data_IF_943226348017
#
_entry.id   IF_943226348017
#
_cell.length_a   1.000
_cell.length_b   1.000
_cell.length_c   1.000
_cell.angle_alpha   90.00
_cell.angle_beta   90.00
_cell.angle_gamma   90.00
#
_symmetry.space_group_name_H-M   'P 1'
#
loop_
_entity.id
_entity.type
_entity.pdbx_description
1 polymer ?
#
# COMPACT_ATOMS: atom_id res chain seq x y z
N UNK A 1 0.91 13.87 7.93
CA UNK A 1 -0.51 12.97 8.99
C UNK A 1 -0.36 11.70 9.04
N UNK A 2 -0.15 10.81 7.86
CA UNK A 2 -0.83 9.32 8.29
C UNK A 2 0.79 8.75 9.36
N UNK A 3 1.96 9.22 9.64
CA UNK A 3 3.02 9.04 10.67
C UNK A 3 3.01 9.50 12.22
N UNK A 4 2.47 10.87 12.16
CA UNK A 4 1.87 11.35 13.22
C UNK A 4 0.93 10.82 13.70
N UNK A 5 -0.09 10.06 13.37
CA UNK A 5 -1.25 9.61 13.44
C UNK A 5 -0.79 8.42 14.44
N UNK A 6 0.12 7.59 13.17
CA UNK A 6 0.33 6.02 14.02
C UNK A 6 1.06 6.24 14.98
N UNK A 7 2.09 7.16 15.10
CA UNK A 7 2.55 7.17 16.23
C UNK A 7 2.12 7.81 17.32
N UNK A 8 1.16 8.34 17.26
CA UNK A 8 0.41 8.77 18.42
C UNK A 8 -0.26 7.69 19.23
N UNK A 9 -0.64 6.86 18.29
CA UNK A 9 -1.98 5.53 18.94
C UNK A 9 -0.50 4.82 19.41
N UNK A 10 0.22 4.51 18.76
CA UNK A 10 1.64 3.40 19.19
C UNK A 10 2.25 3.89 20.36
N UNK A 11 2.34 5.18 20.50
CA UNK A 11 2.85 5.79 21.77
C UNK A 11 1.56 6.02 23.28
N UNK A 12 0.50 5.81 22.39
CA UNK A 12 -0.89 5.67 23.34
C UNK A 12 -1.12 3.85 23.50
N UNK A 13 -0.15 3.37 23.10
CA UNK A 13 -0.25 1.66 23.38
C UNK A 13 -1.59 0.97 22.79
N UNK A 14 -2.01 1.48 21.56
CA UNK A 14 -3.24 1.22 21.19
C UNK A 14 -2.66 0.19 20.20
N UNK A 15 -2.68 -1.21 20.28
CA UNK A 15 -2.25 -2.18 19.75
C UNK A 15 -2.78 -2.35 18.43
N UNK A 16 -4.42 -2.33 18.19
CA UNK A 16 -5.16 -2.59 17.71
C UNK A 16 -5.08 -0.92 15.96
N UNK A 17 -4.59 0.14 16.66
CA UNK A 17 -4.45 0.57 16.03
C UNK A 17 -3.03 1.12 15.48
N UNK A 18 -2.50 0.49 15.63
CA UNK A 18 -0.84 0.00 15.36
C UNK A 18 -0.92 -1.38 14.45
N UNK A 19 -1.41 -2.53 14.94
CA UNK A 19 -1.48 -2.99 13.27
C UNK A 19 -2.46 -2.69 12.52
N UNK A 20 -3.66 -2.18 12.41
CA UNK A 20 -4.40 -1.20 11.12
C UNK A 20 -3.85 -0.20 10.52
N UNK A 21 -3.06 0.51 11.07
CA UNK A 21 -2.01 1.17 10.44
C UNK A 21 -1.22 0.88 9.86
N UNK A 22 -0.10 -0.06 10.65
CA UNK A 22 1.14 -0.72 9.90
C UNK A 22 0.76 -1.72 8.92
N UNK A 23 -0.04 -2.73 9.66
CA UNK A 23 0.44 -3.99 8.78
C UNK A 23 -0.80 -3.93 7.20
N UNK A 24 -1.90 -3.43 7.84
CA UNK A 24 -3.36 -3.34 7.10
C UNK A 24 -3.14 -2.23 5.88
N UNK A 25 -3.01 -1.03 6.51
CA UNK A 25 -2.64 0.42 5.60
C UNK A 25 -1.46 0.33 4.82
N UNK A 26 -0.70 0.70 5.87
CA UNK A 26 0.97 1.14 5.42
C UNK A 26 1.76 -0.07 4.12
N UNK A 27 1.62 -1.38 4.96
CA UNK A 27 2.42 -2.45 4.55
C UNK A 27 1.36 -3.11 2.94
N UNK A 28 -0.21 -3.05 3.63
CA UNK A 28 -0.91 -3.49 2.15
C UNK A 28 -0.90 -2.95 1.46
N UNK A 29 -1.01 -1.55 1.32
CA UNK A 29 -0.95 -0.36 0.43
C UNK A 29 0.65 -0.55 -0.67
N UNK A 30 1.46 -0.37 0.63
CA UNK A 30 3.23 -0.21 -0.05
C UNK A 30 3.61 -1.90 -0.60
N UNK A 31 3.12 -2.85 -0.75
CA UNK A 31 3.31 -4.29 -1.29
C UNK A 31 3.21 -3.96 -2.43
N UNK A 32 2.05 -3.67 -3.37
CA UNK A 32 2.09 -3.45 -4.46
C UNK A 32 3.20 -2.41 -5.27
N UNK A 33 3.44 -1.19 -4.53
CA UNK A 33 4.70 -0.38 -4.75
C UNK A 33 5.79 -0.98 -5.20
N UNK A 34 6.47 -2.21 -4.31
CA UNK A 34 7.65 -2.77 -4.11
C UNK A 34 7.63 -3.58 -5.57
N UNK A 35 6.21 -4.43 -5.91
CA UNK A 35 6.31 -5.36 -6.86
C UNK A 35 6.53 -4.30 -7.79
N UNK A 36 5.69 -2.95 -8.27
CA UNK A 36 5.97 -2.60 -9.42
C UNK A 36 7.22 -2.19 -9.46
N UNK A 37 8.45 -1.70 -8.52
CA UNK A 37 9.40 -1.54 -8.46
C UNK A 37 10.34 -2.26 -8.67
N UNK A 38 9.98 -3.15 -8.36
CA UNK A 38 10.60 -4.64 -8.52
C UNK A 38 11.06 -5.25 -9.93
N UNK A 39 9.45 -5.22 -10.80
CA UNK A 39 9.27 -5.18 -12.35
C UNK A 39 9.85 -4.36 -13.28
N UNK A 40 9.42 -2.97 -12.76
CA UNK A 40 10.41 -1.88 -13.12
C UNK A 40 11.86 -1.92 -13.60
N UNK A 41 12.70 -3.09 -12.51
CA UNK A 41 13.87 -2.57 -12.12
C UNK A 41 14.62 -4.20 -12.42
N UNK A 42 13.62 -4.93 -12.90
CA UNK A 42 14.86 -6.50 -13.39
C UNK A 42 15.89 -6.40 -14.28
N UNK A 43 15.60 -5.56 -15.13
CA UNK A 43 16.56 -5.25 -16.54
C UNK A 43 17.66 -4.35 -16.35
N UNK A 44 17.76 -3.16 -15.81
CA UNK A 44 18.62 -1.88 -15.85
C UNK A 44 19.12 -1.60 -14.16
N UNK A 45 18.82 -2.68 -13.09
CA UNK A 45 19.02 -3.20 -11.83
C UNK A 45 18.54 -4.46 -11.25
N UNK A 46 19.21 -5.43 -11.40
CA UNK A 46 19.21 -6.48 -11.59
C UNK A 46 19.29 -6.73 -9.71
N UNK A 47 20.36 -6.07 -9.14
CA UNK A 47 20.55 -6.34 -7.86
C UNK A 47 19.36 -5.59 -7.12
N UNK A 48 19.39 -3.90 -7.35
CA UNK A 48 17.77 -3.67 -6.34
C UNK A 48 16.46 -4.18 -6.65
N UNK A 49 16.49 -5.09 -8.01
CA UNK A 49 15.16 -5.74 -8.30
C UNK A 49 15.13 -7.51 -7.35
N UNK A 50 16.58 -7.59 -6.79
CA UNK A 50 16.65 -8.83 -5.97
C UNK A 50 16.84 -8.40 -4.28
N UNK A 51 16.74 -7.12 -4.37
CA UNK A 51 16.53 -6.47 -2.86
C UNK A 51 15.15 -6.44 -2.56
N UNK A 52 13.91 -6.09 -3.38
CA UNK A 52 13.09 -5.90 -3.32
C UNK A 52 12.10 -7.18 -2.93
N UNK A 53 12.17 -8.46 -4.25
CA UNK A 53 12.17 -9.22 -4.30
C UNK A 53 12.03 -10.03 -2.40
N UNK A 54 13.47 -9.74 -1.86
CA UNK A 54 13.58 -9.92 -0.39
C UNK A 54 11.87 -8.99 0.39
N UNK A 55 12.53 -7.79 0.20
CA UNK A 55 11.39 -7.33 0.81
C UNK A 55 9.81 -7.75 0.95
N UNK A 56 9.55 -7.50 -0.60
CA UNK A 56 7.85 -8.12 -0.64
C UNK A 56 7.76 -9.77 0.12
N UNK A 57 8.87 -10.40 0.11
CA UNK A 57 8.87 -11.68 0.92
C UNK A 57 8.69 -10.97 2.64
N UNK A 58 8.70 -10.58 2.74
CA UNK A 58 8.89 -10.17 4.45
C UNK A 58 7.59 -8.97 4.66
N UNK A 59 7.29 -7.83 3.83
CA UNK A 59 6.06 -7.56 3.88
C UNK A 59 4.68 -8.36 3.10
N UNK A 60 4.42 -9.68 2.66
CA UNK A 60 3.57 -10.70 2.78
C UNK A 60 3.38 -11.21 4.13
N UNK A 61 4.20 -11.67 5.25
CA UNK A 61 4.53 -12.24 5.91
C UNK A 61 3.49 -11.20 6.78
N UNK A 62 4.16 -9.36 7.31
CA UNK A 62 3.78 -8.50 7.88
C UNK A 62 2.05 -8.16 7.72
N UNK A 63 1.88 -7.86 6.37
CA UNK A 63 0.32 -8.65 5.87
C UNK A 63 -0.30 -9.06 6.54
N UNK A 64 -0.02 -10.31 6.35
CA UNK A 64 -0.78 -11.57 6.66
C UNK A 64 -0.50 -11.85 8.64
N UNK A 65 0.30 -11.42 8.81
CA UNK A 65 0.03 -11.34 10.30
C UNK A 65 -1.15 -10.64 10.67
N UNK A 66 -1.17 -9.31 10.00
CA UNK A 66 -2.29 -8.01 10.26
C UNK A 66 -3.38 -8.64 9.90
N UNK A 67 -3.75 -9.28 9.05
CA UNK A 67 -5.14 -9.71 8.27
C UNK A 67 -5.72 -10.56 9.67
N UNK A 68 -4.51 -12.02 9.72
CA UNK A 68 -5.11 -13.33 11.03
C UNK A 68 -5.48 -12.28 12.14
N UNK A 69 -4.38 -11.40 12.43
CA UNK A 69 -4.92 -10.80 13.63
C UNK A 69 -5.99 -10.14 13.99
N UNK A 70 -6.61 -9.01 12.85
CA UNK A 70 -7.65 -8.29 12.67
C UNK A 70 -8.66 -9.16 12.47
N UNK A 71 -8.73 -9.77 11.72
CA UNK A 71 -9.93 -10.77 11.31
C UNK A 71 -10.48 -11.61 12.32
N UNK A 72 -8.85 -12.18 13.21
CA UNK A 72 -9.84 -13.07 14.66
C UNK A 72 -9.93 -12.30 15.41
N UNK A 73 -9.77 -11.18 16.09
CA UNK A 73 -10.34 -9.60 16.74
C UNK A 73 -11.74 -9.46 16.54
N UNK A 74 -11.98 -9.26 15.09
CA UNK A 74 -13.20 -8.88 14.79
C UNK A 74 -14.39 -10.61 14.53
N UNK A 75 -14.00 -11.20 14.64
CA UNK A 75 -14.67 -12.73 14.82
C UNK A 75 -14.82 -12.89 16.69
N UNK A 76 -13.62 -12.69 17.17
CA UNK A 76 -13.67 -12.94 18.89
C UNK A 76 -14.67 -11.72 19.26
N UNK A 77 -14.59 -10.84 19.01
CA UNK A 77 -15.05 -9.52 19.65
C UNK A 77 -15.80 -8.52 18.32
N UNK A 78 -17.01 -9.09 17.75
CA UNK A 78 -17.91 -7.88 16.59
C UNK A 78 -17.54 -7.00 16.93
N UNK A 79 -17.71 -6.30 18.48
CA UNK A 79 -18.29 -4.75 18.39
C UNK A 79 -17.16 -4.53 18.60
N UNK A 80 -15.80 -4.66 18.34
CA UNK A 80 -14.55 -3.94 18.12
C UNK A 80 -14.34 -3.42 16.56
N UNK A 81 -15.04 -3.76 15.73
CA UNK A 81 -15.75 -3.37 14.28
C UNK A 81 -15.36 -2.20 13.50
N UNK A 82 -16.53 -1.76 14.23
CA UNK A 82 -17.09 0.01 14.08
C UNK A 82 -15.25 0.96 13.86
N UNK A 83 -14.76 0.11 15.52
CA UNK A 83 -13.57 1.37 15.83
C UNK A 83 -12.48 0.95 14.70
N UNK A 84 -12.32 -0.69 14.09
CA UNK A 84 -11.04 -0.82 13.34
C UNK A 84 -11.50 -0.17 12.20
N UNK A 85 -12.63 -0.46 11.60
CA UNK A 85 -13.04 0.43 10.28
C UNK A 85 -12.88 1.53 10.26
N UNK A 86 -13.49 2.64 11.26
CA UNK A 86 -12.98 3.96 11.28
C UNK A 86 -11.61 4.23 11.07
N UNK A 87 -10.88 3.33 11.88
CA UNK A 87 -9.43 3.75 11.87
C UNK A 87 -8.89 3.40 10.63
N UNK A 88 -9.14 2.19 10.00
CA UNK A 88 -8.50 2.14 8.86
C UNK A 88 -9.14 2.84 7.70
N UNK A 89 -10.24 3.84 7.90
CA UNK A 89 -10.69 4.96 7.09
C UNK A 89 -10.02 5.81 7.04
N UNK A 90 -9.69 6.33 8.46
CA UNK A 90 -8.95 7.41 8.68
C UNK A 90 -7.41 7.44 8.10
N UNK A 91 -6.69 6.00 8.60
CA UNK A 91 -5.59 5.62 7.88
C UNK A 91 -5.23 5.88 6.45
N UNK A 92 -6.14 5.23 5.70
CA UNK A 92 -6.15 5.07 4.32
C UNK A 92 -6.70 6.62 3.96
N UNK A 93 -7.52 7.14 4.34
CA UNK A 93 -6.74 8.94 3.61
C UNK A 93 -5.71 9.11 3.49
N UNK A 94 -5.34 9.41 4.55
CA UNK A 94 -3.86 9.78 4.61
C UNK A 94 -2.86 9.14 3.94
N UNK A 95 -3.03 8.12 4.16
CA UNK A 95 -1.98 7.17 2.99
C UNK A 95 -2.44 7.31 1.29
N UNK A 96 -3.68 7.52 0.77
CA UNK A 96 -4.11 7.83 -0.09
C UNK A 96 -3.24 9.55 -0.93
N UNK A 97 -3.43 10.36 0.50
CA UNK A 97 -3.53 11.44 0.21
C UNK A 97 -1.38 11.63 -0.22
N UNK A 98 -0.85 10.63 0.88
CA UNK A 98 0.51 11.11 0.70
C UNK A 98 0.95 10.42 -0.51
N UNK A 99 0.59 8.71 -1.33
CA UNK A 99 0.27 8.92 -2.62
C UNK A 99 0.29 9.67 -3.49
N UNK A 100 -0.60 10.22 -3.90
CA UNK A 100 -1.45 11.42 -4.77
C UNK A 100 -0.45 12.88 -4.75
N UNK A 101 0.56 13.37 -3.49
CA UNK A 101 1.40 13.94 -3.06
C UNK A 101 2.72 13.38 -4.09
N UNK A 102 3.07 12.43 -3.98
CA UNK A 102 4.22 12.03 -4.09
C UNK A 102 3.98 11.55 -5.82
N UNK A 103 3.19 11.94 -6.56
CA UNK A 103 3.57 11.98 -8.39
C UNK A 103 2.87 13.50 -8.87
N UNK A 104 2.45 14.16 -7.78
CA UNK A 104 2.66 15.45 -8.17
C UNK A 104 3.71 16.40 -7.95
N UNK A 105 5.01 15.46 -7.36
CA UNK A 105 6.05 16.62 -6.64
C UNK A 105 6.86 16.94 -7.21
N UNK A 106 6.74 15.92 -8.84
CA UNK A 106 8.45 16.13 -9.72
C UNK A 106 8.12 16.22 -11.05
N UNK A 107 7.13 16.89 -11.72
CA UNK A 107 7.24 17.29 -12.99
C UNK A 107 8.66 18.38 -13.75
N UNK A 108 9.36 18.36 -12.70
CA UNK A 108 10.94 19.19 -12.92
C UNK A 108 12.41 17.92 -12.97
N UNK A 109 11.85 16.93 -12.21
CA UNK A 109 13.37 16.07 -12.96
C UNK A 109 12.79 15.12 -13.89
N UNK A 110 13.55 14.60 -14.63
CA UNK A 110 13.97 13.63 -15.99
C UNK A 110 14.08 12.54 -14.72
N UNK A 111 12.79 11.76 -15.07
CA UNK A 111 12.81 10.21 -14.44
C UNK A 111 14.00 9.44 -15.70
N UNK A 112 14.98 9.19 -15.28
CA UNK A 112 15.75 7.91 -15.78
C UNK A 112 14.72 7.09 -16.32
N UNK A 113 15.08 7.36 -17.79
CA UNK A 113 14.24 6.39 -19.26
C UNK A 113 15.00 5.09 -18.62
N UNK A 114 13.91 3.71 -18.61
CA UNK A 114 14.41 2.57 -18.41
C UNK A 114 14.56 2.44 -20.03
N UNK A 115 15.58 1.98 -20.64
CA UNK A 115 15.89 1.51 -21.78
C UNK A 115 14.64 1.53 -22.17
N UNK A 116 14.14 2.31 -23.85
CA UNK A 116 13.17 1.76 -24.48
C UNK A 116 13.16 0.07 -24.81
N UNK A 117 13.58 -0.78 -25.03
CA UNK A 117 14.09 -2.25 -25.18
C UNK A 117 13.52 -3.18 -23.85
N UNK A 118 13.21 -2.37 -23.11
CA UNK A 118 12.97 -3.51 -21.87
C UNK A 118 11.06 -3.69 -21.45
N UNK A 119 10.75 -4.97 -21.83
CA UNK A 119 9.72 -5.65 -21.29
C UNK A 119 9.32 -6.00 -19.81
N UNK A 120 8.99 -4.20 -18.98
CA UNK A 120 8.45 -4.41 -17.90
C UNK A 120 7.18 -4.32 -17.67
N UNK A 121 6.46 -6.12 -17.87
CA UNK A 121 4.98 -5.65 -17.49
C UNK A 121 4.13 -6.12 -16.02
N UNK A 122 3.67 -5.07 -15.99
CA UNK A 122 3.01 -4.59 -14.80
C UNK A 122 1.77 -4.33 -15.03
N UNK A 123 0.70 -5.60 -14.67
CA UNK A 123 -0.48 -5.49 -14.91
C UNK A 123 -1.40 -4.93 -15.96
N UNK A 124 -0.20 -5.25 -17.35
CA UNK A 124 -0.77 -4.76 -18.82
C UNK A 124 -0.43 -3.40 -18.94
N UNK A 125 0.69 -2.92 -18.27
CA UNK A 125 1.12 -1.66 -18.70
C UNK A 125 3.03 -1.92 -18.68
N UNK A 126 3.39 -1.40 -19.88
CA UNK A 126 4.93 -1.61 -20.22
C UNK A 126 5.45 -0.45 -19.28
N UNK A 127 5.68 -0.55 -17.77
CA UNK A 127 6.80 0.12 -17.31
C UNK A 127 7.75 1.11 -18.12
N UNK A 128 8.43 0.54 -18.91
CA UNK A 128 9.33 0.33 -20.10
C UNK A 128 9.19 2.10 -20.94
N UNK A 129 7.97 2.10 -21.34
CA UNK A 129 7.13 2.87 -22.31
C UNK A 129 5.99 3.83 -21.68
N UNK A 130 5.30 3.51 -20.48
CA UNK A 130 4.25 3.89 -19.83
C UNK A 130 4.69 5.54 -19.66
N UNK A 131 3.42 6.40 -19.76
CA UNK A 131 3.36 8.04 -19.09
C UNK A 131 3.29 7.61 -17.70
N UNK A 132 3.60 8.97 -17.18
CA UNK A 132 3.25 9.06 -15.58
C UNK A 132 1.96 9.21 -15.72
N UNK A 133 1.11 9.21 -16.39
CA UNK A 133 -0.58 9.11 -16.22
C UNK A 133 -0.88 7.60 -16.40
N UNK A 134 -0.38 6.98 -17.01
CA UNK A 134 -0.49 5.69 -16.94
C UNK A 134 -0.08 4.96 -16.25
N UNK A 135 1.25 5.09 -15.51
CA UNK A 135 2.01 4.81 -14.46
C UNK A 135 0.94 4.73 -12.98
N UNK A 136 0.29 5.92 -12.95
CA UNK A 136 -0.64 6.54 -11.93
C UNK A 136 -1.62 5.51 -11.51
N UNK A 137 -2.39 5.65 -13.27
CA UNK A 137 -3.61 5.18 -13.18
C UNK A 137 -3.37 3.30 -13.04
N UNK A 138 -2.12 2.51 -13.28
CA UNK A 138 -2.16 0.97 -13.31
C UNK A 138 -1.80 0.95 -11.34
N UNK A 139 -0.72 1.55 -10.90
CA UNK A 139 -0.70 1.61 -9.52
C UNK A 139 -1.92 2.01 -8.58
N UNK A 140 -2.71 2.87 -8.86
CA UNK A 140 -3.83 3.26 -8.26
C UNK A 140 -4.47 2.23 -8.28
N UNK A 141 -4.99 1.89 -9.83
CA UNK A 141 -6.49 0.38 -9.75
C UNK A 141 -5.26 -0.81 -8.90
N UNK A 142 -4.37 -1.09 -9.30
CA UNK A 142 -3.72 -2.63 -8.44
C UNK A 142 -3.61 -1.80 -6.77
N UNK A 143 -2.88 -1.30 -6.09
CA UNK A 143 -3.11 -1.18 -5.07
C UNK A 143 -4.38 -1.32 -4.40
N UNK A 144 -5.35 0.01 -4.78
CA UNK A 144 -6.62 -0.30 -4.40
C UNK A 144 -7.45 -2.01 -4.37
N UNK A 145 -7.50 -2.50 -5.56
CA UNK A 145 -7.79 -3.63 -5.96
C UNK A 145 -7.55 -4.74 -4.81
N UNK A 146 -6.20 -4.65 -4.85
CA UNK A 146 -5.60 -5.66 -4.00
C UNK A 146 -5.95 -5.12 -2.13
N UNK A 147 -6.18 -3.93 -1.96
CA UNK A 147 -6.60 -3.09 -0.34
C UNK A 147 -7.42 -3.98 -0.13
N UNK A 148 -8.80 -3.61 -0.92
CA UNK A 148 -10.08 -4.13 -1.25
C UNK A 148 -10.44 -5.61 -1.05
N UNK A 149 -9.59 -6.33 -1.41
CA UNK A 149 -9.32 -7.89 -1.48
C UNK A 149 -8.86 -8.32 0.13
N UNK A 150 -8.04 -7.53 0.31
CA UNK A 150 -7.37 -8.00 2.04
C UNK A 150 -8.73 -7.62 2.98
N UNK A 151 -8.83 -6.34 2.45
CA UNK A 151 -9.81 -5.87 4.11
C UNK A 151 -11.06 -6.84 3.95
N UNK A 152 -12.02 -7.54 2.20
CA UNK A 152 -12.72 -8.39 2.49
C UNK A 152 -12.44 -9.58 3.65
N UNK A 153 -11.19 -10.44 3.54
CA UNK A 153 -10.41 -11.06 4.14
C UNK A 153 -10.81 -11.07 5.48
N UNK A 154 -10.87 -9.92 5.84
CA UNK A 154 -10.67 -9.89 7.65
C UNK A 154 -12.00 -9.44 7.90
N UNK A 155 -12.95 -9.56 6.88
CA UNK A 155 -14.60 -9.27 7.21
C UNK A 155 -14.94 -7.49 7.28
N UNK A 156 -13.90 -6.51 6.71
CA UNK A 156 -14.45 -5.05 6.48
C UNK A 156 -14.74 -4.87 4.85
N UNK A 157 -15.57 -4.34 4.58
CA UNK A 157 -16.22 -3.81 3.85
C UNK A 157 -15.67 -2.30 3.39
N UNK A 158 -14.79 -1.98 2.04
CA UNK A 158 -14.15 -0.97 1.73
C UNK A 158 -14.88 0.03 1.50
N UNK A 159 -14.90 1.30 1.80
CA UNK A 159 -15.69 2.48 1.79
C UNK A 159 -14.37 4.10 1.65
N UNK A 160 -14.80 4.06 0.59
CA UNK A 160 -14.21 5.25 0.03
C UNK A 160 -13.49 6.02 1.22
N UNK A 161 -12.23 6.13 1.38
CA UNK A 161 -12.14 7.36 2.70
C UNK A 161 -12.76 8.26 2.48
N UNK A 162 -12.31 8.77 4.01
CA UNK A 162 -12.95 11.04 3.66
C UNK A 162 -12.27 11.37 4.48
N UNK A 163 -12.18 12.78 4.14
CA UNK A 163 -10.87 13.49 5.74
C UNK A 163 -11.65 13.30 7.00
N UNK A 164 -10.87 12.95 8.10
CA UNK A 164 -11.10 12.64 8.96
C UNK A 164 -11.78 14.43 9.69
N UNK A 165 -12.54 14.47 10.82
CA UNK A 165 -13.44 15.92 10.96
C UNK A 165 -12.34 16.57 12.31
#
# INVERSE_FOLDING_TARGET
KFAETLLEKVENKDFIAGVVGQNIVLEGMAFTVFEMLETGSREFNPKFAQTLTGTIADERRHVGFGENRIGSLIREHPEKKAEIEKMQQEMSYYMLATFSDSFKADDTKPRAAAPATTNADFHGTNLATATPEQMEAVLANTVLGEFKTRLARVGIEYQTPKMPA
#
